data_IF_686815054808
#
_entry.id   IF_686815054808
#
_cell.length_a   1.000
_cell.length_b   1.000
_cell.length_c   1.000
_cell.angle_alpha   90.00
_cell.angle_beta   90.00
_cell.angle_gamma   90.00
#
_symmetry.space_group_name_H-M   'P 1'
#
loop_
_entity.id
_entity.type
_entity.pdbx_description
1 polymer ?
#
# COMPACT_ATOMS: atom_id res chain seq x y z
N UNK A 1 -19.15 10.52 21.98
CA UNK A 1 -18.30 10.02 21.51
C UNK A 1 -17.24 10.78 20.72
N UNK A 2 -16.23 9.92 20.40
CA UNK A 2 -15.39 10.71 19.19
C UNK A 2 -15.00 9.22 18.68
N UNK A 3 -15.16 9.58 17.57
CA UNK A 3 -14.60 8.19 16.35
C UNK A 3 -13.19 8.59 16.50
N UNK A 4 -12.70 7.21 16.23
CA UNK A 4 -11.78 7.56 15.89
C UNK A 4 -11.12 7.76 14.40
N UNK A 5 -10.03 8.22 14.22
CA UNK A 5 -9.88 8.59 12.57
C UNK A 5 -9.87 7.35 11.74
N UNK A 6 -10.35 7.36 10.61
CA UNK A 6 -10.34 5.80 9.43
C UNK A 6 -9.34 6.67 8.56
N UNK A 7 -8.40 5.35 8.48
CA UNK A 7 -7.15 5.64 7.58
C UNK A 7 -7.41 5.13 6.23
N UNK A 8 -7.56 5.68 5.18
CA UNK A 8 -7.50 5.20 3.94
C UNK A 8 -7.05 3.43 3.89
N UNK A 9 -7.53 2.81 3.17
CA UNK A 9 -7.00 1.47 2.99
C UNK A 9 -5.87 1.53 1.76
N UNK A 10 -5.10 0.96 1.47
CA UNK A 10 -4.15 0.31 0.63
C UNK A 10 -4.51 0.57 -0.54
N UNK A 11 -3.44 1.29 -1.13
CA UNK A 11 -4.27 1.83 -2.53
C UNK A 11 -3.09 1.37 -3.36
N UNK A 12 -3.37 1.49 -4.81
CA UNK A 12 -2.00 1.42 -5.62
C UNK A 12 -2.19 2.68 -6.77
N UNK A 13 -0.52 3.55 -6.77
CA UNK A 13 -0.66 4.26 -7.70
C UNK A 13 0.58 3.94 -8.56
N UNK A 14 0.68 5.10 -9.80
CA UNK A 14 1.95 4.98 -10.32
C UNK A 14 3.40 4.93 -9.90
N UNK A 15 4.04 4.43 -9.99
CA UNK A 15 5.24 4.55 -9.33
C UNK A 15 6.14 6.38 -10.08
N UNK A 16 6.81 6.99 -9.02
CA UNK A 16 7.19 8.12 -9.51
C UNK A 16 9.15 7.66 -9.72
N UNK A 17 9.23 6.43 -9.51
CA UNK A 17 10.36 5.61 -9.45
C UNK A 17 11.02 5.82 -11.62
N UNK A 18 11.91 6.18 -11.37
CA UNK A 18 12.11 6.20 -13.15
C UNK A 18 12.81 5.08 -13.50
N UNK A 19 13.27 4.17 -12.59
CA UNK A 19 14.13 3.00 -12.54
C UNK A 19 12.56 2.03 -12.83
N UNK A 20 11.64 2.30 -12.60
CA UNK A 20 10.47 1.25 -13.09
C UNK A 20 9.12 2.08 -13.55
N UNK A 21 9.61 2.96 -14.08
CA UNK A 21 8.34 3.80 -14.91
C UNK A 21 7.79 3.13 -15.86
N UNK A 22 6.14 3.27 -15.67
CA UNK A 22 5.62 2.36 -16.07
C UNK A 22 4.99 1.29 -15.52
N UNK A 23 5.19 1.01 -14.11
CA UNK A 23 4.23 0.59 -13.05
C UNK A 23 4.03 0.98 -12.11
N UNK A 24 3.40 -0.07 -11.25
CA UNK A 24 2.31 0.99 -10.10
C UNK A 24 3.35 0.02 -9.00
N UNK A 25 3.37 0.76 -7.81
CA UNK A 25 3.39 0.40 -6.53
C UNK A 25 2.10 0.23 -5.67
N UNK A 26 2.34 0.14 -4.44
CA UNK A 26 1.17 -0.03 -3.39
C UNK A 26 1.65 1.01 -2.26
N UNK A 27 0.42 1.78 -1.87
CA UNK A 27 0.84 2.50 -0.84
C UNK A 27 -0.36 2.53 0.58
N UNK A 28 0.43 2.14 1.61
CA UNK A 28 0.12 1.87 2.33
C UNK A 28 -0.31 2.75 3.76
N UNK A 29 -1.31 3.60 4.00
CA UNK A 29 -1.20 4.87 4.71
C UNK A 29 -1.39 4.01 6.26
N UNK A 30 -0.31 5.22 7.29
CA UNK A 30 -0.19 4.67 8.66
C UNK A 30 -0.65 6.19 9.20
N UNK A 31 -1.22 5.74 10.27
CA UNK A 31 -1.37 7.02 11.59
C UNK A 31 -0.72 7.69 11.89
N UNK A 32 0.47 7.24 12.14
CA UNK A 32 1.60 8.24 12.54
C UNK A 32 2.53 8.73 11.80
N UNK A 33 2.11 8.37 10.57
CA UNK A 33 2.89 8.87 9.43
C UNK A 33 2.60 10.09 8.62
N UNK A 34 3.27 10.94 7.99
CA UNK A 34 2.64 12.18 6.77
C UNK A 34 2.34 10.96 5.60
N UNK A 35 3.51 10.34 5.16
CA UNK A 35 3.19 10.15 3.98
C UNK A 35 3.33 8.36 4.37
N UNK A 36 2.95 8.00 3.14
CA UNK A 36 2.58 6.06 3.66
C UNK A 36 3.22 5.41 3.36
N UNK A 37 3.52 4.17 3.63
CA UNK A 37 4.52 3.12 3.95
C UNK A 37 4.51 2.79 2.18
N UNK A 38 5.95 2.56 1.84
CA UNK A 38 5.80 2.12 0.30
C UNK A 38 6.18 0.66 0.27
N UNK A 39 5.29 -0.20 -0.17
CA UNK A 39 5.68 -1.26 -0.79
C UNK A 39 6.16 -1.29 -1.57
N UNK A 40 7.78 -2.83 -1.02
CA UNK A 40 8.95 -2.54 -1.82
C UNK A 40 8.79 -3.54 -3.34
N UNK A 41 7.49 -3.17 -3.88
CA UNK A 41 7.29 -4.60 -4.95
C UNK A 41 6.75 -3.55 -6.13
N UNK A 42 7.21 -4.25 -7.27
CA UNK A 42 6.23 -3.58 -8.36
C UNK A 42 5.42 -3.93 -9.22
N UNK A 43 4.56 -3.54 -9.60
CA UNK A 43 3.36 -4.40 -11.00
C UNK A 43 3.40 -3.88 -11.97
N UNK A 44 3.20 -4.84 -12.45
CA UNK A 44 2.87 -4.16 -14.17
C UNK A 44 1.37 -3.54 -14.19
N UNK A 45 0.58 -3.64 -14.02
CA UNK A 45 -0.59 -2.66 -14.05
C UNK A 45 -1.20 -2.84 -13.05
N UNK A 46 -2.45 -1.58 -12.37
CA UNK A 46 -2.75 -1.18 -11.63
C UNK A 46 -3.90 -2.23 -10.96
N UNK A 47 -4.58 -3.34 -11.78
CA UNK A 47 -5.42 -4.00 -11.00
C UNK A 47 -4.15 -5.55 -10.95
N UNK A 48 -3.51 -5.57 -11.38
CA UNK A 48 -2.68 -6.29 -10.31
C UNK A 48 -2.16 -6.03 -9.47
N UNK A 49 -2.18 -4.99 -8.66
CA UNK A 49 -1.53 -4.58 -7.46
C UNK A 49 -2.71 -4.02 -6.73
N UNK A 50 -3.64 -3.95 -7.23
CA UNK A 50 -4.80 -4.23 -6.21
C UNK A 50 -5.94 -5.57 -6.29
N UNK A 51 -5.06 -6.83 -7.23
CA UNK A 51 -5.31 -8.02 -6.58
C UNK A 51 -4.45 -8.43 -5.57
N UNK A 52 -3.02 -8.02 -5.65
CA UNK A 52 -2.27 -8.25 -4.64
C UNK A 52 -2.41 -7.98 -2.92
N UNK A 53 -3.51 -6.59 -3.07
CA UNK A 53 -3.49 -5.77 -1.61
C UNK A 53 -4.58 -6.74 -1.28
N UNK A 54 -5.73 -7.45 -1.75
CA UNK A 54 -6.70 -8.41 -1.34
C UNK A 54 -6.29 -9.84 -1.37
N UNK A 55 -5.11 -9.84 -1.46
CA UNK A 55 -4.56 -11.29 -1.57
C UNK A 55 -4.21 -11.49 -0.28
N UNK A 56 -4.10 -12.78 0.45
CA UNK A 56 -3.75 -13.19 1.71
C UNK A 56 -2.14 -12.52 1.97
N UNK A 57 -1.33 -12.37 1.04
CA UNK A 57 0.57 -12.57 1.38
C UNK A 57 0.40 -10.65 1.22
N UNK A 58 -0.64 -10.36 0.36
CA UNK A 58 -0.32 -8.67 0.20
C UNK A 58 -1.07 -7.88 1.90
N UNK A 59 -1.67 -9.18 2.33
CA UNK A 59 -2.46 -9.03 3.72
C UNK A 59 -1.82 -8.84 4.78
N UNK A 60 -0.73 -9.85 4.49
CA UNK A 60 0.32 -10.00 5.53
C UNK A 60 1.29 -8.99 5.40
N UNK A 61 1.62 -8.43 4.35
CA UNK A 61 3.01 -7.67 4.08
C UNK A 61 2.53 -5.90 4.63
N UNK A 62 1.29 -5.80 4.60
CA UNK A 62 0.39 -4.53 5.37
C UNK A 62 0.26 -5.14 6.27
N UNK A 63 0.13 -5.99 6.89
CA UNK A 63 0.17 -6.09 8.03
C UNK A 63 1.08 -5.46 9.28
N UNK A 64 1.95 -5.92 8.86
CA UNK A 64 3.38 -5.85 9.08
C UNK A 64 4.39 -4.45 8.94
N UNK A 65 3.72 -3.77 7.81
CA UNK A 65 4.37 -2.44 7.27
C UNK A 65 3.43 -1.41 8.62
N UNK A 66 2.36 -2.17 8.83
CA UNK A 66 1.70 -1.23 9.92
C UNK A 66 2.41 -1.65 11.55
N UNK A 67 2.65 -2.70 11.89
CA UNK A 67 3.35 -3.25 13.01
C UNK A 67 2.12 -3.93 13.79
N UNK A 68 1.29 -4.30 12.96
CA UNK A 68 0.15 -4.97 13.82
C UNK A 68 0.81 -6.68 13.87
N UNK A 69 0.28 -6.99 15.23
CA UNK A 69 0.71 -8.22 14.82
C UNK A 69 -0.30 -9.37 15.28
#
# INVERSE_FOLDING_TARGET
>A
MRKKPTLPPPFAAMTKDMRFEGTFEVLVPAPDRARPHRVPLQFETQAHAETWIHSEEGKEMIDELLGQK
#
